data_IF_003236686034
#
_entry.id   IF_003236686034
#
_cell.length_a   1.000
_cell.length_b   1.000
_cell.length_c   1.000
_cell.angle_alpha   90.00
_cell.angle_beta   90.00
_cell.angle_gamma   90.00
#
_symmetry.space_group_name_H-M   'P 1'
#
loop_
_entity.id
_entity.type
_entity.pdbx_description
1 polymer ?
#
# COMPACT_ATOMS: atom_id res chain seq x y z
N UNK A 1 -17.47 -13.65 20.35
CA UNK A 1 -18.36 -13.76 18.83
C UNK A 1 -17.94 -14.98 18.22
N UNK A 2 -19.24 -15.52 17.56
CA UNK A 2 -19.20 -17.13 17.08
C UNK A 2 -18.40 -17.17 15.82
N UNK A 3 -17.96 -16.00 15.35
CA UNK A 3 -17.86 -15.85 13.70
C UNK A 3 -16.40 -14.50 13.99
N UNK A 4 -16.30 -14.04 15.11
CA UNK A 4 -14.37 -13.50 14.88
C UNK A 4 -13.84 -14.18 14.83
N UNK A 5 -12.83 -14.25 13.57
CA UNK A 5 -11.83 -14.88 13.31
C UNK A 5 -10.44 -13.81 13.95
N UNK A 6 -10.24 -12.88 13.36
CA UNK A 6 -9.27 -12.01 13.36
C UNK A 6 -9.72 -10.34 13.70
N UNK A 7 -8.31 -9.69 14.05
CA UNK A 7 -8.62 -8.13 13.78
C UNK A 7 -8.31 -8.24 11.98
N UNK A 8 -8.85 -6.99 11.17
CA UNK A 8 -8.95 -6.50 9.96
C UNK A 8 -7.53 -5.85 9.13
N UNK A 9 -7.40 -5.15 10.41
CA UNK A 9 -5.90 -4.20 10.35
C UNK A 9 -4.79 -4.97 9.90
N UNK A 10 -4.65 -6.34 10.28
CA UNK A 10 -3.34 -7.25 9.80
C UNK A 10 -3.94 -8.55 9.20
N UNK A 11 -3.86 -8.95 8.30
CA UNK A 11 -4.82 -10.23 7.68
C UNK A 11 -3.18 -10.88 7.10
N UNK A 12 -2.98 -12.26 7.14
CA UNK A 12 -2.73 -13.21 6.41
C UNK A 12 -2.78 -13.46 5.18
N UNK A 13 -1.65 -13.28 4.37
CA UNK A 13 -2.27 -13.08 2.81
C UNK A 13 -1.23 -14.40 2.30
N UNK A 14 -1.18 -14.82 1.32
CA UNK A 14 -0.26 -15.43 0.31
C UNK A 14 0.56 -14.56 -0.31
N UNK A 15 1.49 -14.91 -0.15
CA UNK A 15 2.49 -14.31 -1.17
C UNK A 15 2.49 -14.24 -2.58
N UNK A 16 2.51 -13.40 -3.30
CA UNK A 16 2.61 -13.72 -4.97
C UNK A 16 3.30 -13.83 -5.11
N UNK A 17 3.37 -13.85 -6.74
CA UNK A 17 4.66 -14.86 -7.73
C UNK A 17 5.91 -13.82 -7.09
N UNK A 18 6.90 -13.74 -6.90
CA UNK A 18 8.30 -13.65 -6.93
C UNK A 18 8.10 -13.17 -5.19
N UNK A 19 7.33 -13.17 -4.41
CA UNK A 19 7.28 -13.29 -3.02
C UNK A 19 7.61 -11.76 -2.59
N UNK A 20 7.54 -10.94 -1.78
CA UNK A 20 7.54 -9.88 -0.60
C UNK A 20 8.61 -9.89 -0.01
N UNK A 21 9.12 -8.38 0.03
CA UNK A 21 10.18 -8.29 0.94
C UNK A 21 9.19 -6.83 1.90
N UNK A 22 9.81 -7.02 3.24
CA UNK A 22 8.94 -6.44 4.13
C UNK A 22 8.98 -4.85 3.87
N UNK A 23 7.82 -4.35 4.02
CA UNK A 23 8.08 -3.13 3.80
C UNK A 23 7.46 -2.56 2.29
N UNK A 24 7.24 -3.84 1.32
CA UNK A 24 6.99 -3.88 -0.06
C UNK A 24 5.17 -3.95 -0.14
N UNK A 25 4.74 -2.77 -1.15
CA UNK A 25 3.28 -2.47 -0.96
C UNK A 25 2.82 -3.18 -2.32
N UNK A 26 1.75 -3.65 -1.93
CA UNK A 26 1.42 -4.98 -3.08
C UNK A 26 -0.54 -4.78 -3.16
N UNK A 27 -0.96 -4.99 -4.15
CA UNK A 27 -2.22 -5.15 -5.03
C UNK A 27 -2.97 -6.02 -4.37
N UNK A 28 -3.56 -6.60 -3.51
CA UNK A 28 -4.33 -8.44 -3.96
C UNK A 28 -5.49 -8.04 -4.54
N UNK A 29 -5.67 -7.85 -5.93
CA UNK A 29 -6.93 -7.87 -6.64
C UNK A 29 -7.24 -6.83 -6.45
N UNK A 30 -8.08 -6.44 -5.26
CA UNK A 30 -8.70 -4.84 -5.18
C UNK A 30 -7.94 -4.52 -3.34
N UNK A 31 -7.68 -5.30 -2.56
CA UNK A 31 -7.16 -4.60 -1.14
C UNK A 31 -5.56 -4.50 -1.63
N UNK A 32 -5.65 -3.39 -1.10
CA UNK A 32 -4.02 -2.86 -0.88
C UNK A 32 -3.84 -3.27 0.06
N UNK A 33 -2.19 -3.50 0.30
CA UNK A 33 -1.68 -3.82 1.66
C UNK A 33 -0.05 -4.16 1.81
N UNK A 34 0.71 -3.39 2.51
CA UNK A 34 1.91 -3.63 3.34
C UNK A 34 2.88 -4.33 3.78
N UNK A 35 3.49 -5.85 2.95
CA UNK A 35 3.90 -6.97 3.98
C UNK A 35 4.37 -6.18 4.86
N UNK A 36 4.38 -6.85 6.57
CA UNK A 36 5.23 -6.42 7.51
C UNK A 36 6.13 -7.23 7.74
N UNK A 37 6.30 -8.53 7.13
CA UNK A 37 7.54 -9.11 6.75
C UNK A 37 7.57 -9.91 5.65
N UNK A 38 9.00 -10.03 5.27
CA UNK A 38 9.36 -10.80 4.09
C UNK A 38 8.92 -12.38 3.82
N UNK A 39 8.14 -12.96 2.53
CA UNK A 39 8.06 -14.21 2.32
C UNK A 39 8.18 -14.66 0.98
N UNK A 40 8.56 -15.54 0.89
CA UNK A 40 8.75 -16.14 -0.70
C UNK A 40 7.46 -16.56 -1.40
N UNK A 41 7.18 -16.75 -2.74
CA UNK A 41 6.40 -17.12 -3.21
C UNK A 41 5.72 -18.20 -2.88
N UNK A 42 3.63 -18.09 -2.62
CA UNK A 42 3.43 -18.70 -2.26
C UNK A 42 3.29 -19.48 -0.33
N UNK A 43 3.90 -18.53 0.12
CA UNK A 43 3.94 -17.72 1.86
C UNK A 43 2.96 -17.50 1.99
N UNK A 44 3.00 -17.73 3.66
CA UNK A 44 1.72 -16.87 4.53
C UNK A 44 2.40 -16.06 4.76
N UNK A 45 2.19 -14.34 4.50
CA UNK A 45 2.66 -13.32 5.27
C UNK A 45 1.53 -12.39 5.88
N UNK A 46 2.06 -11.65 6.97
CA UNK A 46 0.58 -10.69 7.58
C UNK A 46 1.03 -9.73 6.73
N UNK A 47 0.42 -8.83 6.52
CA UNK A 47 -0.01 -7.71 5.67
C UNK A 47 -0.74 -6.68 6.58
N UNK A 48 -0.31 -5.93 6.53
CA UNK A 48 -1.04 -4.53 6.60
C UNK A 48 -2.06 -3.72 5.69
N UNK A 49 -2.95 -3.67 5.98
CA UNK A 49 -4.40 -3.34 5.37
C UNK A 49 -4.86 -1.66 5.86
N UNK A 50 -4.08 -1.31 7.11
CA UNK A 50 -4.52 0.07 7.33
C UNK A 50 -3.36 0.30 8.12
N UNK A 51 -2.90 1.78 8.28
CA UNK A 51 -2.00 2.61 8.69
C UNK A 51 -0.99 3.84 7.96
N UNK A 52 -0.40 4.34 8.24
CA UNK A 52 0.14 5.28 7.45
C UNK A 52 1.70 4.49 7.35
N UNK A 53 1.99 4.24 5.80
CA UNK A 53 3.86 3.85 5.05
C UNK A 53 4.00 4.61 4.10
N UNK A 54 5.40 4.52 3.95
CA UNK A 54 6.28 5.50 3.89
C UNK A 54 6.40 4.75 2.49
N UNK A 55 5.70 5.14 1.03
CA UNK A 55 5.54 4.39 -0.14
C UNK A 55 6.74 5.11 -1.29
N UNK A 56 6.91 4.24 -2.13
CA UNK A 56 7.53 5.05 -3.49
C UNK A 56 6.49 6.24 -4.05
N UNK A 57 6.98 7.01 -4.56
CA UNK A 57 5.94 7.99 -5.13
C UNK A 57 6.39 7.62 -7.15
N UNK A 58 5.38 8.15 -7.68
CA UNK A 58 5.09 8.33 -9.14
C UNK A 58 6.80 9.70 -9.46
N UNK A 59 7.89 9.26 -10.15
CA UNK A 59 8.39 10.86 -10.90
C UNK A 59 8.07 11.80 -11.36
N UNK A 60 8.20 12.80 -10.71
CA UNK A 60 7.06 14.08 -11.09
C UNK A 60 6.02 14.62 -10.16
N UNK A 61 4.83 13.81 -9.76
CA UNK A 61 3.94 13.65 -9.14
C UNK A 61 4.21 14.87 -7.66
N UNK A 62 3.68 16.30 -7.55
CA UNK A 62 3.54 16.49 -6.13
C UNK A 62 2.04 16.08 -5.92
N UNK A 63 1.92 15.70 -4.47
CA UNK A 63 1.21 15.11 -3.43
C UNK A 63 0.69 16.35 -2.96
N UNK A 64 -0.49 17.01 -2.10
CA UNK A 64 -0.58 17.70 -1.09
C UNK A 64 -0.73 16.73 0.11
N UNK A 65 -0.88 17.35 1.19
CA UNK A 65 -1.44 16.69 2.55
C UNK A 65 -3.18 16.39 2.25
N UNK A 66 -3.56 15.40 2.70
CA UNK A 66 -4.48 14.89 2.36
C UNK A 66 -5.37 14.69 1.15
N UNK A 67 -4.27 14.86 0.01
CA UNK A 67 -4.54 14.72 -1.27
C UNK A 67 -4.74 12.95 -1.41
N UNK A 68 -6.06 12.59 -2.20
CA UNK A 68 -6.27 11.93 -2.97
C UNK A 68 -5.12 10.93 -3.72
N UNK A 69 -4.67 9.47 -3.45
CA UNK A 69 -3.16 8.68 -3.70
C UNK A 69 -3.95 7.65 -4.41
N UNK A 70 -3.39 7.40 -5.54
CA UNK A 70 -3.36 6.27 -6.21
C UNK A 70 -2.30 5.03 -6.69
N UNK A 71 -2.18 3.59 -6.64
CA UNK A 71 -1.52 2.42 -6.97
C UNK A 71 -1.37 2.19 -8.43
N UNK A 72 0.15 2.59 -8.70
CA UNK A 72 -0.02 2.45 -10.41
C UNK A 72 0.49 1.19 -10.54
N UNK A 73 0.60 0.19 -9.24
CA UNK A 73 1.34 -1.18 -9.84
C UNK A 73 2.31 -1.45 -8.81
N UNK A 74 3.06 -0.13 -9.18
CA UNK A 74 4.57 0.25 -8.30
C UNK A 74 5.21 1.14 -7.99
N UNK A 75 3.75 1.93 -8.02
CA UNK A 75 4.22 3.50 -6.98
C UNK A 75 3.13 4.03 -6.42
N UNK A 76 3.10 5.11 -5.53
CA UNK A 76 2.25 6.30 -5.37
C UNK A 76 1.88 7.40 -6.54
N UNK A 77 0.86 7.32 -7.23
CA UNK A 77 0.57 8.49 -8.13
C UNK A 77 -0.52 9.30 -7.82
N UNK A 78 -0.66 10.91 -8.03
CA UNK A 78 -1.48 11.28 -8.25
C UNK A 78 -2.98 10.99 -9.08
N UNK A 79 -2.61 10.48 -10.40
CA UNK A 79 -3.22 10.28 -11.19
C UNK A 79 -4.16 8.92 -10.72
N UNK A 80 -5.85 9.47 -11.47
CA UNK A 80 -6.86 8.49 -10.92
C UNK A 80 -6.88 7.52 -12.15
N UNK A 81 -6.73 7.83 -13.55
CA UNK A 81 -6.92 6.95 -14.25
C UNK A 81 -6.30 5.72 -14.72
N UNK A 82 -6.50 4.59 -14.91
CA UNK A 82 -6.31 3.54 -14.90
C UNK A 82 -5.85 2.76 -13.68
N UNK A 83 -5.58 3.71 -12.41
CA UNK A 83 -5.02 3.32 -11.15
C UNK A 83 -5.66 2.83 -10.09
N UNK A 84 -5.71 2.36 -8.54
CA UNK A 84 -6.79 2.12 -7.82
C UNK A 84 -6.13 3.01 -6.78
N UNK A 85 -7.34 3.52 -6.17
CA UNK A 85 -7.30 4.17 -4.96
C UNK A 85 -6.82 3.39 -3.93
N UNK A 86 -5.81 4.14 -3.24
CA UNK A 86 -5.13 3.46 -1.83
C UNK A 86 -5.15 4.21 -0.46
N UNK A 87 -5.65 5.70 -0.84
CA UNK A 87 -6.06 5.92 0.43
C UNK A 87 -5.30 7.37 0.14
N UNK A 88 -4.86 8.32 1.28
CA UNK A 88 -4.64 9.62 1.51
C UNK A 88 -3.21 9.79 1.53
N UNK A 89 -2.67 10.80 1.14
CA UNK A 89 -1.34 11.82 1.84
C UNK A 89 -1.50 12.31 2.75
N UNK A 90 -0.36 11.58 3.42
CA UNK A 90 -0.43 12.17 5.12
C UNK A 90 0.85 13.70 5.22
N UNK A 91 1.33 13.94 4.21
CA UNK A 91 2.04 14.95 4.05
C UNK A 91 2.44 15.23 2.74
N UNK A 92 2.73 16.93 2.92
CA UNK A 92 2.82 17.42 1.14
C UNK A 92 4.69 16.44 0.48
N UNK A 93 4.46 15.69 -0.79
CA UNK A 93 5.30 15.25 -1.38
C UNK A 93 5.51 16.17 -2.65
N UNK A 94 6.81 17.29 -2.66
CA UNK A 94 7.15 17.96 -3.83
C UNK A 94 7.26 16.90 -5.11
N UNK A 95 7.45 16.95 -6.12
CA UNK A 95 7.55 16.85 -7.12
C UNK A 95 8.87 15.60 -7.04
N UNK A 96 10.24 16.59 -6.20
CA UNK A 96 11.38 15.75 -6.63
C UNK A 96 11.28 15.03 -5.50
N UNK A 97 10.35 14.83 -4.33
CA UNK A 97 10.43 13.49 -3.61
C UNK A 97 9.95 12.40 -3.96
N UNK A 98 11.22 11.35 -3.46
CA UNK A 98 11.12 9.86 -4.06
C UNK A 98 10.20 9.03 -3.28
N UNK A 99 9.25 9.32 -2.25
CA UNK A 99 8.79 8.89 -0.92
C UNK A 99 7.19 9.66 -0.68
N UNK A 100 6.33 9.03 -0.46
CA UNK A 100 5.47 9.72 0.36
C UNK A 100 4.54 8.99 1.13
N UNK A 101 4.14 9.51 2.56
CA UNK A 101 3.01 8.97 3.89
C UNK A 101 2.07 9.03 3.31
N UNK A 102 2.04 7.86 3.43
CA UNK A 102 0.48 7.17 2.91
C UNK A 102 -0.59 6.90 3.79
N UNK A 103 -1.72 7.66 4.43
CA UNK A 103 -2.52 6.80 5.13
C UNK A 103 -3.52 5.37 4.22
N UNK A 104 -2.89 4.56 4.47
CA UNK A 104 -3.71 3.26 3.70
C UNK A 104 -4.68 3.01 4.52
N UNK A 105 -6.06 2.96 3.66
CA UNK A 105 -7.35 2.56 4.35
C UNK A 105 -8.19 2.24 2.84
N UNK A 106 -8.47 0.80 2.86
CA UNK A 106 -9.17 -0.22 2.22
C UNK A 106 -10.70 -0.05 2.25
#
# INVERSE_FOLDING_TARGET
>A
MKNFIQPGNIVDLTAPAGGLASGQAYLFGSLFGVATTGAAEGQRLAVSLEGVFDLPKAAGDSLGEGEAVYWDGTAISATSEGNTLVGHAVAAAPAAATTVYVRVRN
#
